data_IF_775700399070
#
_entry.id   IF_775700399070
#
_cell.length_a   1.000
_cell.length_b   1.000
_cell.length_c   1.000
_cell.angle_alpha   90.00
_cell.angle_beta   90.00
_cell.angle_gamma   90.00
#
_symmetry.space_group_name_H-M   'P 1'
#
loop_
_entity.id
_entity.type
_entity.pdbx_description
1 polymer ?
#
# COMPACT_ATOMS: atom_id res chain seq x y z
N UNK A 1 -6.54 16.24 -26.34
CA UNK A 1 -5.73 14.87 -26.86
C UNK A 1 -4.17 14.78 -26.45
N UNK A 2 -3.46 14.40 -24.99
CA UNK A 2 -2.42 14.46 -25.10
C UNK A 2 -1.73 13.22 -25.80
N UNK A 3 -0.38 13.53 -26.43
CA UNK A 3 0.34 12.35 -27.35
C UNK A 3 0.11 11.20 -26.31
N UNK A 4 0.47 10.20 -27.08
CA UNK A 4 0.98 9.04 -26.17
C UNK A 4 1.89 9.32 -25.47
N UNK A 5 2.40 8.96 -23.99
CA UNK A 5 3.63 9.16 -23.53
C UNK A 5 4.21 8.24 -23.75
N UNK A 6 5.54 7.90 -23.90
CA UNK A 6 6.67 7.21 -24.15
C UNK A 6 6.52 6.19 -23.31
N UNK A 7 6.15 4.88 -23.69
CA UNK A 7 6.22 3.67 -22.38
C UNK A 7 7.61 3.22 -21.63
N UNK A 8 8.51 3.78 -22.23
CA UNK A 8 9.88 3.46 -21.35
C UNK A 8 9.81 4.36 -19.97
N UNK A 9 8.88 5.42 -19.95
CA UNK A 9 8.76 6.43 -19.00
C UNK A 9 7.72 6.01 -17.70
N UNK A 10 6.89 4.72 -18.18
CA UNK A 10 5.87 4.09 -17.50
C UNK A 10 6.46 3.10 -16.24
N UNK A 11 5.68 3.29 -14.75
CA UNK A 11 6.04 1.92 -13.74
C UNK A 11 6.40 0.62 -14.57
N UNK A 12 6.83 -0.23 -14.33
CA UNK A 12 6.51 -1.88 -14.33
C UNK A 12 5.66 -2.03 -13.63
N UNK A 13 4.27 -3.11 -14.47
CA UNK A 13 3.29 -3.10 -13.82
C UNK A 13 2.84 -4.75 -14.90
N UNK A 14 2.12 -5.45 -14.22
CA UNK A 14 1.30 -6.47 -14.76
C UNK A 14 0.05 -6.41 -14.68
N UNK A 15 -0.36 -6.95 -15.52
CA UNK A 15 -1.85 -7.18 -15.84
C UNK A 15 -2.17 -9.03 -15.44
N UNK A 16 -3.28 -8.99 -14.82
CA UNK A 16 -3.34 -10.61 -14.60
C UNK A 16 -5.17 -10.18 -14.17
N UNK A 17 -5.73 -11.60 -15.14
CA UNK A 17 -7.47 -11.96 -14.95
C UNK A 17 -7.43 -11.99 -16.35
N UNK A 18 -8.01 -13.28 -17.10
CA UNK A 18 -8.20 -13.59 -18.11
C UNK A 18 -9.27 -12.93 -18.85
N UNK A 19 -10.39 -12.59 -18.21
CA UNK A 19 -11.41 -12.25 -18.40
C UNK A 19 -11.38 -10.32 -18.76
N UNK A 20 -11.23 -10.20 -20.28
CA UNK A 20 -11.45 -8.95 -20.44
C UNK A 20 -12.33 -7.74 -20.24
N UNK A 21 -13.73 -8.39 -20.23
CA UNK A 21 -14.46 -7.76 -19.44
C UNK A 21 -14.92 -7.45 -18.11
N UNK A 22 -13.84 -8.40 -17.07
CA UNK A 22 -14.00 -7.70 -15.88
C UNK A 22 -13.80 -6.61 -15.16
N UNK A 23 -14.47 -6.10 -14.12
CA UNK A 23 -13.56 -4.45 -13.92
C UNK A 23 -12.30 -4.90 -13.38
N UNK A 24 -11.54 -3.75 -13.64
CA UNK A 24 -10.31 -3.02 -13.83
C UNK A 24 -10.31 -3.41 -11.82
N UNK A 25 -9.56 -3.99 -11.28
CA UNK A 25 -8.71 -3.83 -9.65
C UNK A 25 -6.69 -2.90 -9.58
N UNK A 26 -7.28 -2.08 -9.19
CA UNK A 26 -5.46 -1.49 -9.43
C UNK A 26 -4.92 -1.87 -7.61
N UNK A 27 -4.01 -2.65 -7.62
CA UNK A 27 -2.86 -2.71 -6.19
C UNK A 27 -2.18 -2.13 -5.98
N UNK A 28 -2.04 -1.26 -5.36
CA UNK A 28 -0.77 -0.18 -4.63
C UNK A 28 -0.15 -0.82 -3.67
N UNK A 29 0.98 -1.19 -3.75
CA UNK A 29 1.43 -0.96 -2.77
C UNK A 29 2.12 -0.19 -1.54
N UNK A 30 2.51 -1.29 -0.03
CA UNK A 30 3.34 0.07 0.45
C UNK A 30 4.83 0.22 0.29
N UNK A 31 5.46 1.02 1.52
CA UNK A 31 6.62 1.05 1.12
C UNK A 31 7.83 -0.14 1.43
N UNK A 32 9.05 -0.23 0.43
CA UNK A 32 9.75 -1.55 0.29
C UNK A 32 8.87 -3.01 -0.42
N UNK A 33 7.71 -1.90 -0.90
CA UNK A 33 7.00 -3.83 -1.43
C UNK A 33 7.08 -3.87 -2.80
N UNK A 34 6.39 -4.40 -3.56
CA UNK A 34 6.17 -4.91 -5.22
C UNK A 34 5.26 -5.40 -5.54
N UNK A 35 5.05 -5.88 -6.46
CA UNK A 35 3.67 -6.58 -7.39
C UNK A 35 3.91 -8.07 -6.38
N UNK A 36 4.94 -8.43 -5.83
CA UNK A 36 5.18 -9.88 -5.30
C UNK A 36 4.27 -9.89 -3.93
N UNK A 37 4.07 -7.96 -3.17
CA UNK A 37 3.37 -8.04 -1.99
C UNK A 37 1.84 -8.73 -1.89
N UNK A 38 1.42 -8.64 -3.45
CA UNK A 38 -0.17 -8.95 -3.27
C UNK A 38 -0.16 -10.45 -4.24
N UNK A 39 1.21 -11.58 -3.88
CA UNK A 39 1.01 -13.05 -4.06
C UNK A 39 0.04 -13.83 -3.61
N UNK A 40 -0.41 -13.63 -2.59
CA UNK A 40 -2.12 -14.42 -1.69
C UNK A 40 -3.13 -13.57 -2.16
N UNK A 41 -3.44 -12.62 -2.36
CA UNK A 41 -4.16 -11.73 -3.20
C UNK A 41 -4.68 -11.67 -4.94
N UNK A 42 -3.36 -12.21 -5.50
CA UNK A 42 -3.40 -12.25 -7.15
C UNK A 42 -4.73 -13.61 -7.23
N UNK A 43 -4.48 -14.69 -6.10
CA UNK A 43 -5.00 -16.21 -6.70
C UNK A 43 -6.96 -16.00 -6.75
N UNK A 44 -6.91 -14.98 -5.53
CA UNK A 44 -8.31 -14.60 -4.96
C UNK A 44 -9.15 -13.98 -5.50
N UNK A 45 -8.44 -13.08 -6.21
CA UNK A 45 -9.25 -11.96 -7.07
C UNK A 45 -9.05 -11.79 -8.14
N UNK A 46 -8.22 -12.22 -9.35
CA UNK A 46 -7.90 -12.56 -10.36
C UNK A 46 -8.96 -13.30 -11.57
N UNK A 47 -10.30 -14.58 -10.46
CA UNK A 47 -11.20 -14.90 -11.30
C UNK A 47 -12.16 -13.72 -11.35
N UNK A 48 -12.56 -12.88 -10.41
CA UNK A 48 -13.45 -11.80 -10.62
C UNK A 48 -13.14 -10.53 -11.21
N UNK A 49 -11.50 -10.21 -11.36
CA UNK A 49 -11.11 -8.90 -11.56
C UNK A 49 -10.20 -8.91 -12.59
N UNK A 50 -9.85 -7.82 -13.64
CA UNK A 50 -8.82 -7.59 -14.23
C UNK A 50 -8.01 -6.70 -13.18
N UNK A 51 -6.80 -7.16 -12.80
CA UNK A 51 -5.72 -6.77 -11.85
C UNK A 51 -4.57 -6.28 -12.62
N UNK A 52 -4.64 -5.02 -12.35
CA UNK A 52 -3.10 -3.48 -12.35
C UNK A 52 -2.45 -3.80 -10.89
N UNK A 53 -1.60 -4.60 -11.26
CA UNK A 53 -0.23 -4.90 -10.10
C UNK A 53 0.95 -4.04 -10.28
N UNK A 54 1.05 -2.96 -9.78
CA UNK A 54 2.18 -1.86 -9.85
C UNK A 54 3.83 -1.77 -9.18
N UNK A 55 4.70 -1.60 -9.76
CA UNK A 55 6.33 -1.55 -8.94
C UNK A 55 5.95 0.12 -8.72
N UNK A 56 6.30 0.50 -7.44
CA UNK A 56 5.87 1.93 -7.02
C UNK A 56 7.58 2.63 -7.67
N UNK A 57 7.82 3.80 -8.32
CA UNK A 57 9.08 4.64 -8.48
C UNK A 57 9.92 3.48 -7.62
N UNK A 58 11.16 3.38 -7.92
CA UNK A 58 12.34 2.74 -7.36
C UNK A 58 12.13 1.79 -6.41
N UNK A 59 10.75 1.14 -6.53
CA UNK A 59 10.88 -0.45 -6.13
C UNK A 59 10.56 -1.44 -7.31
N UNK A 60 10.76 -2.56 -6.81
CA UNK A 60 10.78 -3.63 -8.04
C UNK A 60 11.53 -4.03 -8.80
N UNK A 61 10.87 -3.72 -10.31
CA UNK A 61 11.48 -3.73 -11.58
C UNK A 61 11.45 -2.18 -12.08
N UNK A 62 10.34 -0.96 -11.57
CA UNK A 62 10.47 -0.05 -11.50
C UNK A 62 11.73 0.82 -11.27
N UNK A 63 13.15 0.54 -11.40
CA UNK A 63 14.34 1.35 -11.65
C UNK A 63 14.24 2.37 -12.61
N UNK A 64 14.78 3.36 -12.31
CA UNK A 64 15.53 4.52 -13.76
C UNK A 64 14.31 4.99 -14.19
N UNK A 65 13.02 5.29 -13.55
CA UNK A 65 11.74 5.77 -14.36
C UNK A 65 12.21 7.35 -14.31
N UNK A 66 12.41 7.62 -15.68
CA UNK A 66 12.03 9.34 -16.19
C UNK A 66 10.97 10.01 -16.09
N UNK A 67 11.09 11.21 -15.68
CA UNK A 67 12.04 12.25 -15.61
C UNK A 67 12.66 11.97 -14.25
N UNK A 68 13.83 11.72 -13.72
CA UNK A 68 14.67 11.67 -12.74
C UNK A 68 14.57 13.21 -11.64
N UNK A 69 14.25 12.81 -10.21
CA UNK A 69 13.62 13.97 -9.73
C UNK A 69 14.87 13.90 -8.82
N UNK A 70 14.87 14.75 -7.73
CA UNK A 70 16.46 14.80 -6.78
C UNK A 70 15.50 14.24 -5.46
N UNK A 71 14.36 14.38 -5.41
CA UNK A 71 13.29 14.01 -4.16
C UNK A 71 11.57 14.18 -4.41
N UNK A 72 11.04 12.79 -4.14
CA UNK A 72 9.74 12.96 -4.44
C UNK A 72 8.55 13.60 -3.41
N UNK A 73 7.61 13.50 -4.05
CA UNK A 73 6.51 14.12 -3.82
C UNK A 73 5.11 12.89 -3.74
N UNK A 74 4.02 13.81 -3.10
CA UNK A 74 2.76 12.87 -3.20
C UNK A 74 2.32 12.81 -4.94
N UNK A 75 2.54 13.85 -5.42
CA UNK A 75 2.28 14.32 -7.04
C UNK A 75 2.95 13.42 -7.46
N UNK A 76 4.32 13.45 -7.41
CA UNK A 76 4.98 12.92 -8.11
C UNK A 76 4.60 10.87 -8.55
N UNK A 77 4.70 10.34 -7.56
CA UNK A 77 4.32 9.13 -7.25
C UNK A 77 2.92 8.54 -7.80
N UNK A 78 1.74 9.90 -7.60
CA UNK A 78 0.41 9.26 -7.48
C UNK A 78 0.62 9.76 -9.25
N UNK A 79 1.03 10.51 -9.97
CA UNK A 79 1.16 10.81 -11.25
C UNK A 79 2.05 9.76 -12.31
N UNK A 80 2.57 8.84 -11.70
CA UNK A 80 3.73 7.85 -12.25
C UNK A 80 2.17 6.78 -12.29
N UNK A 81 0.96 6.47 -11.45
CA UNK A 81 0.35 5.53 -11.49
C UNK A 81 -0.53 5.49 -12.71
N UNK A 82 -0.90 7.06 -12.49
CA UNK A 82 -1.70 7.68 -13.13
C UNK A 82 -1.67 7.74 -14.98
N UNK A 83 -0.47 7.99 -14.87
CA UNK A 83 0.28 7.24 -16.37
C UNK A 83 0.08 5.92 -16.91
N UNK A 84 0.39 5.36 -16.21
CA UNK A 84 0.06 3.93 -16.59
C UNK A 84 -1.42 3.66 -16.74
N UNK A 85 -2.41 4.04 -16.15
CA UNK A 85 -3.89 4.11 -16.09
C UNK A 85 -4.21 4.54 -17.43
N UNK A 86 -3.82 5.78 -17.40
CA UNK A 86 -4.02 6.39 -19.03
C UNK A 86 -3.54 5.36 -20.29
N UNK A 87 -2.49 5.29 -20.23
CA UNK A 87 -1.74 4.17 -21.33
C UNK A 87 -2.38 3.23 -21.21
N UNK A 88 -3.20 2.29 -20.76
CA UNK A 88 -4.16 1.73 -20.62
C UNK A 88 -5.47 1.45 -20.78
N UNK A 89 -5.96 2.64 -20.80
CA UNK A 89 -7.22 3.24 -21.13
C UNK A 89 -8.61 2.80 -20.13
N UNK A 90 -8.03 3.34 -18.69
CA UNK A 90 -8.29 2.57 -17.36
C UNK A 90 -9.40 3.61 -17.31
N UNK A 91 -10.86 3.66 -17.87
CA UNK A 91 -11.83 4.95 -17.42
C UNK A 91 -11.99 4.87 -15.63
N UNK A 92 -12.34 3.91 -15.02
CA UNK A 92 -12.87 3.49 -13.95
C UNK A 92 -12.13 1.90 -13.67
N UNK A 93 -11.97 2.61 -12.41
CA UNK A 93 -11.12 0.69 -11.60
C UNK A 93 -11.70 1.00 -10.01
N UNK A 94 -11.32 -0.15 -9.32
CA UNK A 94 -11.22 -0.53 -7.98
C UNK A 94 -10.00 -0.34 -7.22
N UNK A 95 -9.66 -0.07 -6.53
CA UNK A 95 -8.62 0.19 -6.06
C UNK A 95 -8.17 -0.21 -4.66
N UNK A 96 -7.01 -1.27 -4.18
CA UNK A 96 -6.30 -1.93 -3.20
C UNK A 96 -5.67 -1.65 -2.68
N UNK A 97 -5.29 -0.76 -1.48
CA UNK A 97 -4.00 -0.36 -1.21
C UNK A 97 -3.30 -0.92 0.30
N UNK A 98 -1.85 -0.29 0.34
CA UNK A 98 -1.16 -1.38 1.49
C UNK A 98 -0.21 -0.07 2.19
N UNK A 99 -0.49 0.29 3.36
CA UNK A 99 0.82 0.93 4.16
C UNK A 99 0.49 2.62 3.17
N UNK A 100 1.56 2.94 3.15
CA UNK A 100 1.76 4.30 2.59
C UNK A 100 0.56 4.38 1.37
N UNK A 101 0.82 3.55 0.32
CA UNK A 101 -0.21 2.74 -0.58
C UNK A 101 -1.32 3.94 -0.36
N UNK A 102 -1.92 3.38 0.85
CA UNK A 102 -3.13 4.09 1.04
C UNK A 102 -2.81 5.81 0.72
N UNK A 103 -2.15 6.54 1.07
CA UNK A 103 -1.82 7.92 1.03
C UNK A 103 -1.86 8.24 -0.61
N UNK A 104 -0.95 7.60 -1.36
CA UNK A 104 -0.91 7.30 -2.59
C UNK A 104 -2.31 7.82 -3.32
N UNK A 105 -3.29 6.54 -3.10
CA UNK A 105 -4.52 6.40 -3.29
C UNK A 105 -5.43 7.82 -2.64
N UNK A 106 -5.19 8.30 -1.62
CA UNK A 106 -5.52 9.48 -1.23
C UNK A 106 -5.25 10.49 -2.40
N UNK A 107 -3.79 10.57 -2.46
CA UNK A 107 -3.73 11.74 -3.33
C UNK A 107 -4.49 10.94 -4.91
N UNK A 108 -4.63 10.12 -5.42
CA UNK A 108 -5.43 9.97 -6.80
C UNK A 108 -7.34 10.15 -6.38
N UNK A 109 -7.48 10.32 -5.29
CA UNK A 109 -8.92 10.18 -4.65
C UNK A 109 -9.03 11.57 -4.75
N UNK A 110 -8.15 12.93 -4.58
CA UNK A 110 -8.44 13.92 -4.75
C UNK A 110 -8.13 14.74 -6.32
N UNK A 111 -7.49 14.00 -6.97
CA UNK A 111 -7.29 14.72 -8.27
C UNK A 111 -7.87 13.86 -9.59
N UNK A 112 -8.39 12.58 -9.36
CA UNK A 112 -9.18 11.82 -10.07
C UNK A 112 -10.48 10.91 -9.49
N UNK A 113 -11.39 11.89 -8.43
CA UNK A 113 -11.98 11.13 -7.95
C UNK A 113 -13.19 9.97 -8.76
N UNK A 114 -13.27 10.87 -9.87
CA UNK A 114 -14.40 9.83 -11.38
C UNK A 114 -13.47 8.67 -11.47
N UNK A 115 -12.39 8.45 -11.23
CA UNK A 115 -11.68 7.05 -11.79
C UNK A 115 -11.83 6.25 -10.81
N UNK A 116 -11.92 6.21 -9.32
CA UNK A 116 -12.18 5.69 -8.45
C UNK A 116 -13.71 4.73 -8.51
N UNK A 117 -13.74 3.71 -8.60
CA UNK A 117 -14.69 3.22 -8.21
C UNK A 117 -15.34 2.89 -6.84
N UNK A 118 -14.69 2.29 -6.69
CA UNK A 118 -14.36 1.63 -4.51
C UNK A 118 -13.08 1.50 -4.11
N UNK A 119 -12.88 1.76 -3.16
CA UNK A 119 -11.33 1.84 -2.54
C UNK A 119 -11.08 0.61 -1.18
N UNK A 120 -10.30 0.19 -0.87
CA UNK A 120 -9.62 -0.28 0.08
C UNK A 120 -8.13 0.01 0.49
N UNK A 121 -8.90 0.37 1.66
CA UNK A 121 -7.01 0.69 1.94
C UNK A 121 -6.62 -0.20 3.81
N UNK A 122 -5.97 -0.93 3.17
CA UNK A 122 -5.15 -1.86 4.20
C UNK A 122 -3.91 -0.93 4.71
N UNK A 123 -4.15 -1.71 6.11
CA UNK A 123 -2.85 -0.91 7.43
C UNK A 123 -2.64 0.48 7.27
N UNK A 124 -4.04 1.28 6.81
CA UNK A 124 -4.33 2.80 6.45
C UNK A 124 -3.80 3.51 7.74
N UNK A 125 -3.36 4.63 6.69
CA UNK A 125 -2.57 6.02 7.45
C UNK A 125 -3.48 7.36 7.33
N UNK A 126 -3.67 7.22 8.31
CA UNK A 126 -4.91 9.31 7.99
C UNK A 126 -4.30 9.63 9.28
N UNK A 127 -3.64 10.02 9.80
CA UNK A 127 -2.35 10.73 10.70
C UNK A 127 -1.33 10.38 10.73
N UNK A 128 -0.21 11.45 10.88
CA UNK A 128 0.85 11.21 11.61
C UNK A 128 1.04 10.97 13.35
N UNK A 129 1.07 10.10 13.73
CA UNK A 129 1.57 10.64 15.19
C UNK A 129 2.60 11.21 16.12
N UNK A 130 2.83 11.60 17.22
CA UNK A 130 3.63 12.33 17.49
C UNK A 130 4.99 11.55 17.03
N UNK A 131 4.65 10.04 17.35
CA UNK A 131 5.89 9.02 17.41
C UNK A 131 6.66 8.87 15.87
N UNK A 132 5.32 9.08 15.34
CA UNK A 132 5.84 9.26 13.50
C UNK A 132 6.85 10.52 12.87
N UNK A 133 6.37 11.51 13.37
CA UNK A 133 6.95 13.04 13.77
C UNK A 133 8.50 12.56 14.08
N UNK A 134 8.30 12.16 15.25
CA UNK A 134 9.79 11.49 16.02
C UNK A 134 10.55 10.92 15.26
N UNK A 135 9.89 9.48 15.12
CA UNK A 135 10.84 8.74 14.07
C UNK A 135 11.43 8.99 12.73
N UNK A 136 10.90 10.05 11.66
CA UNK A 136 11.13 11.04 10.34
C UNK A 136 12.02 11.78 10.78
N UNK A 137 12.12 12.58 11.89
CA UNK A 137 13.14 13.31 12.31
C UNK A 137 14.26 12.55 12.97
N UNK A 138 14.25 11.90 13.61
CA UNK A 138 15.36 10.84 14.14
C UNK A 138 15.53 10.00 13.08
N UNK A 139 15.30 9.33 12.35
CA UNK A 139 15.48 8.80 11.51
C UNK A 139 16.52 9.49 10.34
N UNK A 140 16.29 11.18 9.74
CA UNK A 140 16.82 11.76 9.20
C UNK A 140 18.53 11.90 9.84
N UNK A 141 18.34 12.32 11.01
CA UNK A 141 19.44 12.67 11.89
C UNK A 141 20.19 10.92 11.92
N UNK A 142 19.52 10.25 12.36
CA UNK A 142 20.25 8.96 12.03
C UNK A 142 21.02 8.12 10.69
N UNK A 143 20.37 8.98 9.79
CA UNK A 143 21.07 8.72 8.27
C UNK A 143 22.54 9.54 8.27
N UNK A 144 22.99 10.16 9.12
CA UNK A 144 24.72 10.42 8.98
C UNK A 144 25.29 9.67 9.64
N UNK A 145 24.79 8.97 10.56
CA UNK A 145 25.35 8.20 11.61
C UNK A 145 25.57 6.51 10.76
N UNK A 146 24.34 6.18 10.73
CA UNK A 146 23.88 4.65 10.40
C UNK A 146 23.66 4.02 9.31
N UNK A 147 23.78 3.13 8.47
CA UNK A 147 23.41 2.82 6.92
C UNK A 147 21.84 2.70 7.19
N UNK A 148 21.08 3.05 6.01
CA UNK A 148 19.81 3.28 5.96
C UNK A 148 19.08 1.89 6.36
N UNK A 149 19.82 0.47 6.17
CA UNK A 149 19.40 -0.68 6.47
C UNK A 149 19.17 -0.96 7.96
N UNK A 150 20.23 -0.36 8.58
CA UNK A 150 20.03 -0.36 10.58
C UNK A 150 18.58 0.17 10.81
N UNK A 151 18.22 1.36 10.21
CA UNK A 151 17.35 2.34 10.28
C UNK A 151 16.40 1.40 9.77
N UNK A 152 16.08 0.56 9.19
CA UNK A 152 14.85 0.16 8.44
C UNK A 152 14.94 -1.07 9.42
N UNK A 153 16.15 -1.67 9.68
CA UNK A 153 15.60 -2.72 10.91
C UNK A 153 14.96 -2.38 11.97
N UNK A 154 15.76 -0.98 12.50
CA UNK A 154 14.58 -0.90 14.09
C UNK A 154 13.15 -0.33 13.46
N UNK A 155 13.04 0.04 12.52
CA UNK A 155 11.76 0.72 12.09
C UNK A 155 10.47 -0.73 12.36
N UNK A 156 11.15 -2.00 11.94
CA UNK A 156 10.32 -2.89 11.58
C UNK A 156 10.13 -3.51 13.04
N UNK A 157 11.00 -3.10 13.66
CA UNK A 157 10.11 -3.17 15.09
C UNK A 157 8.96 -2.35 15.97
N UNK A 158 9.32 -1.48 15.81
CA UNK A 158 8.47 -0.12 15.59
C UNK A 158 7.20 -0.10 15.35
N UNK A 159 6.89 -0.66 14.06
CA UNK A 159 5.41 -1.11 13.25
C UNK A 159 5.41 -2.25 13.60
N UNK A 160 6.21 -3.56 13.65
CA UNK A 160 5.66 -5.18 13.96
C UNK A 160 6.41 -4.90 15.15
N UNK A 161 6.06 -5.05 16.40
CA UNK A 161 6.44 -5.52 17.42
C UNK A 161 6.50 -6.74 18.07
N UNK A 162 5.13 -7.48 17.64
CA UNK A 162 4.99 -8.61 18.32
C UNK A 162 5.22 -10.06 17.97
N UNK A 163 5.33 -11.09 18.06
CA UNK A 163 6.13 -12.17 17.64
C UNK A 163 5.44 -12.92 16.24
N UNK A 164 3.58 -12.78 16.43
CA UNK A 164 3.57 -13.62 15.57
C UNK A 164 3.60 -12.19 14.08
N UNK A 165 4.22 -10.89 14.28
CA UNK A 165 4.74 -9.96 13.22
C UNK A 165 6.04 -10.73 12.39
N UNK A 166 6.78 -11.56 12.78
CA UNK A 166 7.75 -12.20 11.90
C UNK A 166 7.79 -12.26 10.52
N UNK A 167 6.85 -12.55 10.00
CA UNK A 167 6.61 -12.72 8.63
C UNK A 167 6.86 -11.18 8.02
N UNK A 168 6.20 -10.35 8.08
CA UNK A 168 5.83 -9.28 7.95
C UNK A 168 7.17 -8.53 7.89
N UNK A 169 7.95 -8.77 9.66
CA UNK A 169 9.28 -8.26 9.35
C UNK A 169 10.33 -8.98 8.51
N UNK A 170 10.45 -10.06 8.25
CA UNK A 170 11.20 -10.44 7.41
C UNK A 170 11.00 -10.13 6.24
N UNK A 171 9.89 -9.82 5.27
CA UNK A 171 9.81 -9.38 4.51
C UNK A 171 9.83 -8.06 3.78
N UNK A 172 9.73 -7.11 5.00
CA UNK A 172 9.97 -5.53 5.11
C UNK A 172 11.26 -5.28 5.40
N UNK A 173 12.16 -6.28 5.93
CA UNK A 173 13.24 -5.88 5.81
C UNK A 173 14.27 -6.39 4.35
N UNK A 174 13.58 -7.81 3.97
CA UNK A 174 14.52 -8.07 2.11
C UNK A 174 13.69 -7.48 1.41
N UNK A 175 12.79 -6.93 1.41
CA UNK A 175 12.45 -5.50 0.40
C UNK A 175 13.33 -4.24 0.15
N UNK A 176 13.41 -4.04 1.68
CA UNK A 176 14.52 -3.12 1.94
C UNK A 176 15.80 -2.88 1.24
N UNK A 177 16.28 -4.03 0.99
CA UNK A 177 17.50 -4.28 0.76
C UNK A 177 17.68 -4.65 -0.82
N UNK A 178 17.10 -4.07 -1.26
CA UNK A 178 16.52 -3.78 -3.08
C UNK A 178 16.87 -2.55 -2.97
N UNK A 179 16.67 -1.52 -2.00
CA UNK A 179 16.90 0.51 -2.09
C UNK A 179 18.32 0.26 -2.18
N UNK A 180 18.77 1.23 -2.77
CA UNK A 180 20.22 2.03 -2.93
C UNK A 180 19.83 3.33 -1.29
N UNK A 181 21.02 3.25 -0.89
CA UNK A 181 20.96 4.65 0.13
C UNK A 181 19.88 5.99 -0.48
N UNK A 182 20.27 6.29 -1.71
CA UNK A 182 19.52 7.42 -2.52
C UNK A 182 17.87 7.48 -2.96
N UNK A 183 17.61 6.25 -3.40
CA UNK A 183 16.27 5.94 -3.81
C UNK A 183 15.44 5.90 -2.37
N UNK A 184 16.34 5.56 -1.02
CA UNK A 184 15.63 5.29 0.35
C UNK A 184 15.78 7.03 0.66
N UNK A 185 16.42 7.76 0.68
CA UNK A 185 16.62 9.57 0.96
C UNK A 185 15.60 9.56 0.11
N UNK A 186 15.15 9.95 -1.17
CA UNK A 186 14.09 10.31 -1.97
C UNK A 186 12.68 9.94 -1.07
N UNK A 187 12.23 8.72 -1.01
CA UNK A 187 11.30 8.27 -0.46
C UNK A 187 11.42 8.62 1.13
N UNK A 188 11.92 8.88 1.82
CA UNK A 188 11.69 9.77 3.10
C UNK A 188 11.63 11.08 3.05
N UNK A 189 11.87 11.56 2.19
CA UNK A 189 11.54 13.06 1.63
C UNK A 189 10.08 13.74 1.28
N UNK A 190 9.24 12.07 1.37
CA UNK A 190 7.83 12.27 1.16
C UNK A 190 7.60 12.46 2.43
N UNK A 191 8.01 12.49 3.71
CA UNK A 191 7.20 12.80 4.60
C UNK A 191 7.15 14.16 4.79
N UNK A 192 8.48 15.18 3.93
CA UNK A 192 7.44 16.49 4.27
C UNK A 192 6.01 16.54 3.61
N UNK A 193 5.56 16.47 3.09
CA UNK A 193 4.15 16.67 2.20
C UNK A 193 3.53 16.20 3.07
N UNK A 194 3.69 15.10 3.33
CA UNK A 194 2.74 14.14 3.72
C UNK A 194 1.77 14.34 5.23
N UNK A 195 2.11 15.03 5.86
CA UNK A 195 1.63 15.15 6.99
C UNK A 195 0.49 15.91 6.60
N UNK A 196 1.05 17.59 5.49
CA UNK A 196 -0.41 18.23 5.29
C UNK A 196 -1.26 17.91 4.44
N UNK A 197 -1.09 16.44 3.00
CA UNK A 197 -1.50 15.89 2.56
C UNK A 197 -2.38 15.09 3.44
N UNK A 198 -2.49 14.32 4.23
CA UNK A 198 -3.31 13.37 4.78
C UNK A 198 -4.28 14.29 5.90
N UNK A 199 -3.87 15.61 6.18
CA UNK A 199 -4.60 16.35 6.90
C UNK A 199 -5.48 17.21 6.37
N UNK A 200 -5.72 17.34 5.01
CA UNK A 200 -5.96 17.41 4.01
C UNK A 200 -7.17 16.92 3.31
N UNK A 201 -6.59 15.58 3.17
CA UNK A 201 -7.68 14.15 3.16
C UNK A 201 -8.87 14.35 4.50
N UNK A 202 -8.48 13.88 5.43
CA UNK A 202 -8.81 13.74 6.70
C UNK A 202 -10.22 15.00 6.86
N UNK A 203 -10.23 15.94 6.03
CA UNK A 203 -11.11 17.24 6.40
C UNK A 203 -12.04 17.07 5.18
N UNK A 204 -11.92 16.23 4.02
CA UNK A 204 -13.03 16.66 3.23
C UNK A 204 -13.81 15.06 3.20
N UNK A 205 -15.04 15.66 2.97
CA UNK A 205 -15.72 14.70 2.55
C UNK A 205 -15.36 13.41 1.51
N UNK A 206 -14.97 12.44 2.25
CA UNK A 206 -15.10 10.95 0.58
C UNK A 206 -16.45 10.64 0.23
N UNK A 207 -16.34 11.11 -1.49
CA UNK A 207 -17.46 10.67 -1.87
C UNK A 207 -17.80 8.88 -1.97
N UNK A 208 -16.51 8.43 -2.24
CA UNK A 208 -16.80 6.78 -2.41
C UNK A 208 -16.57 5.78 -1.29
N UNK A 209 -17.35 4.95 -2.44
CA UNK A 209 -17.59 4.06 -1.07
C UNK A 209 -16.17 3.30 -0.64
N UNK A 210 -15.61 3.31 0.54
CA UNK A 210 -14.28 2.59 0.98
C UNK A 210 -14.40 1.44 1.93
N UNK A 211 -13.66 0.57 2.03
CA UNK A 211 -13.39 -0.15 3.09
C UNK A 211 -11.71 0.00 3.38
N UNK A 212 -11.60 0.21 5.18
CA UNK A 212 -10.52 0.36 5.62
C UNK A 212 -10.09 -0.51 6.28
N UNK A 213 -9.14 -1.68 6.26
CA UNK A 213 -8.83 -2.70 6.79
C UNK A 213 -7.62 -2.76 7.76
N UNK A 214 -7.70 -3.04 8.91
CA UNK A 214 -6.98 -2.75 9.95
C UNK A 214 -6.49 -4.40 11.02
N UNK A 215 -5.58 -4.31 11.18
CA UNK A 215 -5.02 -5.18 12.37
C UNK A 215 -5.05 -4.55 13.63
N UNK A 216 -5.73 -5.09 14.59
CA UNK A 216 -6.32 -4.65 16.23
C UNK A 216 -4.82 -4.40 16.71
N UNK A 217 -3.76 -5.22 16.07
CA UNK A 217 -2.55 -5.25 16.76
C UNK A 217 -1.31 -3.94 16.13
N UNK A 218 -2.00 -3.03 14.99
CA UNK A 218 -1.13 -1.76 14.22
C UNK A 218 -1.49 -0.82 15.70
N UNK A 219 -0.41 -0.81 16.46
CA UNK A 219 -0.51 0.38 17.58
C UNK A 219 0.10 1.98 16.98
N UNK A 220 0.32 1.99 15.70
CA UNK A 220 0.51 3.27 15.10
C UNK A 220 -0.35 3.91 14.85
N UNK A 221 -1.08 3.10 13.85
CA UNK A 221 -2.10 3.94 12.63
C UNK A 221 -3.96 3.21 13.09
N UNK A 222 -3.98 2.34 13.92
CA UNK A 222 -5.20 1.86 13.97
C UNK A 222 -6.31 3.11 14.82
N UNK A 223 -5.97 3.97 15.71
CA UNK A 223 -6.67 4.70 16.08
C UNK A 223 -6.94 6.30 15.61
N UNK A 224 -5.94 6.32 14.62
CA UNK A 224 -6.39 7.26 13.70
C UNK A 224 -7.19 7.00 11.84
N UNK A 225 -7.10 5.26 12.12
CA UNK A 225 -7.57 4.58 11.24
C UNK A 225 -9.64 4.54 11.52
N UNK A 226 -9.38 4.15 12.83
CA UNK A 226 -11.01 4.18 13.39
C UNK A 226 -11.68 5.47 13.53
N UNK A 227 -10.76 6.49 13.86
CA UNK A 227 -11.59 7.97 13.99
C UNK A 227 -11.80 8.38 13.02
N UNK A 228 -10.73 8.35 11.67
CA UNK A 228 -11.56 8.81 10.06
C UNK A 228 -12.45 7.96 9.88
N UNK A 229 -13.10 6.38 10.21
CA UNK A 229 -14.07 6.05 9.38
C UNK A 229 -15.31 5.98 10.73
N UNK A 230 -15.39 6.44 11.68
CA UNK A 230 -16.55 7.24 12.67
C UNK A 230 -16.56 8.43 11.74
N UNK A 231 -16.19 9.58 11.09
CA UNK A 231 -15.90 10.80 10.62
C UNK A 231 -16.86 10.91 9.03
N UNK A 232 -16.19 9.72 8.29
CA UNK A 232 -16.60 9.50 6.89
C UNK A 232 -17.83 8.65 6.62
N UNK A 233 -19.01 9.11 6.13
CA UNK A 233 -19.80 8.35 6.21
C UNK A 233 -20.16 6.89 5.22
N UNK A 234 -19.44 7.49 3.92
CA UNK A 234 -19.10 6.47 2.79
C UNK A 234 -17.70 5.47 3.44
N UNK A 235 -17.21 5.15 4.70
CA UNK A 235 -16.33 4.55 4.77
C UNK A 235 -16.30 4.00 5.76
N UNK A 236 -16.19 2.37 5.86
CA UNK A 236 -16.19 1.47 6.61
C UNK A 236 -14.76 0.83 7.56
N UNK A 237 -15.05 0.32 8.56
CA UNK A 237 -13.53 -0.18 9.27
C UNK A 237 -13.97 -1.55 9.13
N UNK A 238 -13.18 -2.69 8.88
CA UNK A 238 -13.27 -3.96 9.47
C UNK A 238 -11.88 -4.20 9.87
N UNK A 239 -11.98 -5.27 11.34
CA UNK A 239 -11.02 -5.38 12.18
C UNK A 239 -10.33 -6.60 11.94
N UNK A 240 -9.00 -6.87 11.97
CA UNK A 240 -8.35 -8.16 11.58
C UNK A 240 -8.16 -8.29 13.31
N UNK A 241 -8.47 -9.26 14.11
CA UNK A 241 -8.12 -9.64 15.26
C UNK A 241 -6.67 -10.33 15.41
N UNK A 242 -5.74 -10.36 16.30
CA UNK A 242 -4.55 -11.25 16.51
C UNK A 242 -3.60 -10.82 14.96
N UNK A 243 -3.77 -9.60 14.45
CA UNK A 243 -3.04 -9.11 13.05
C UNK A 243 -2.49 -8.00 13.25
N UNK A 244 -1.75 -7.41 12.60
CA UNK A 244 -0.19 -6.49 12.72
C UNK A 244 -0.92 -5.61 11.53
N UNK A 245 0.14 -4.67 11.20
CA UNK A 245 0.62 -3.47 10.21
C UNK A 245 -0.08 -4.26 8.87
N UNK A 246 0.02 -5.66 8.75
CA UNK A 246 0.62 -6.16 7.23
C UNK A 246 -1.12 -6.92 6.66
N UNK A 247 -1.87 -6.68 6.87
CA UNK A 247 -3.10 -7.58 7.24
C UNK A 247 -2.99 -8.57 5.89
N UNK A 248 -3.18 -8.06 5.08
CA UNK A 248 -3.58 -8.52 3.45
C UNK A 248 -2.04 -9.65 3.35
N UNK A 249 -0.92 -9.59 4.26
CA UNK A 249 0.11 -10.91 4.49
C UNK A 249 -0.06 -11.97 5.86
N UNK A 250 -0.35 -10.85 6.78
CA UNK A 250 -0.79 -11.69 8.18
C UNK A 250 -1.83 -12.65 8.27
N UNK A 251 -2.91 -12.22 7.29
CA UNK A 251 -4.01 -13.06 7.41
C UNK A 251 -4.65 -12.79 6.15
N UNK A 252 -3.98 -13.33 5.21
CA UNK A 252 -4.12 -13.29 3.46
C UNK A 252 -5.90 -13.79 3.37
N UNK A 253 -6.57 -14.53 3.90
CA UNK A 253 -7.70 -15.21 3.70
C UNK A 253 -9.07 -14.05 4.22
N UNK A 254 -8.68 -13.73 5.27
CA UNK A 254 -9.61 -12.95 5.76
C UNK A 254 -9.71 -11.47 5.43
N UNK A 255 -8.57 -11.14 4.53
CA UNK A 255 -8.40 -9.77 3.72
C UNK A 255 -8.81 -10.03 2.61
N UNK A 256 -8.51 -10.97 1.70
CA UNK A 256 -9.47 -11.41 0.53
C UNK A 256 -10.98 -11.58 0.62
N UNK A 257 -11.44 -12.21 1.54
CA UNK A 257 -12.78 -12.39 1.85
C UNK A 257 -13.64 -11.14 2.22
N UNK A 258 -12.75 -10.28 2.98
CA UNK A 258 -13.40 -8.78 3.38
C UNK A 258 -12.95 -8.15 2.05
N UNK A 259 -12.40 -7.78 1.07
CA UNK A 259 -12.57 -7.12 0.29
C UNK A 259 -13.49 -7.67 -0.68
N UNK A 260 -13.77 -9.06 -0.93
CA UNK A 260 -14.34 -9.30 -1.99
C UNK A 260 -15.95 -9.40 -1.73
N UNK A 261 -16.21 -9.52 -0.75
CA UNK A 261 -17.76 -9.07 0.13
C UNK A 261 -17.71 -7.30 0.28
N UNK A 262 -16.92 -6.70 0.08
CA UNK A 262 -17.17 -5.42 0.44
C UNK A 262 -17.82 -4.97 -1.41
N UNK A 263 -16.59 -5.26 -1.55
CA UNK A 263 -16.65 -5.32 -3.44
C UNK A 263 -17.86 -5.46 -4.00
N UNK A 264 -18.57 -6.88 -3.93
CA UNK A 264 -19.97 -7.36 -4.03
C UNK A 264 -21.13 -6.33 -3.60
N UNK A 265 -20.90 -5.86 -3.08
CA UNK A 265 -21.90 -5.08 -1.69
C UNK A 265 -22.61 -5.57 -1.23
N UNK A 266 -21.79 -7.07 -0.59
CA UNK A 266 -22.36 -7.69 0.84
C UNK A 266 -22.04 -7.07 1.95
N UNK A 267 -23.08 -7.62 3.18
CA UNK A 267 -21.94 -7.12 4.29
C UNK A 267 -21.00 -7.74 4.78
N UNK A 268 -19.88 -6.59 5.40
CA UNK A 268 -19.12 -6.62 5.64
C UNK A 268 -19.17 -6.59 6.61
N UNK A 269 -18.07 -7.79 8.01
CA UNK A 269 -18.16 -7.86 9.17
C UNK A 269 -16.82 -6.88 9.90
N UNK A 270 -17.78 -6.14 11.04
CA UNK A 270 -16.76 -4.79 11.33
C UNK A 270 -15.53 -5.57 12.39
N UNK A 271 -15.58 -6.79 12.89
CA UNK A 271 -14.32 -7.60 13.15
C UNK A 271 -14.06 -9.13 12.97
N UNK A 272 -13.42 -9.46 12.57
CA UNK A 272 -13.08 -11.04 12.19
C UNK A 272 -11.45 -11.10 12.99
N UNK A 273 -11.80 -12.54 13.69
CA UNK A 273 -10.64 -13.18 14.07
C UNK A 273 -9.29 -13.81 13.21
N UNK A 274 -8.11 -13.79 12.81
CA UNK A 274 -7.42 -14.46 12.78
C UNK A 274 -7.08 -15.48 13.69
N UNK A 275 -7.21 -16.98 13.21
CA UNK A 275 -6.84 -18.15 13.56
C UNK A 275 -5.05 -17.71 12.90
N UNK A 276 -3.80 -17.55 14.06
CA UNK A 276 -2.51 -17.34 13.04
C UNK A 276 -2.15 -18.75 12.54
N UNK A 277 -1.86 -18.74 11.47
CA UNK A 277 -1.51 -20.54 11.09
C UNK A 277 -0.20 -19.80 10.68
N UNK A 278 0.85 -20.33 11.56
CA UNK A 278 2.23 -20.33 11.12
C UNK A 278 2.89 -20.42 9.82
N UNK A 279 2.65 -19.73 9.44
CA UNK A 279 3.55 -19.90 7.51
C UNK A 279 4.23 -20.66 7.18
N UNK A 280 5.13 -21.95 6.85
CA UNK A 280 5.89 -22.41 6.72
C UNK A 280 7.04 -22.22 6.06
N UNK A 281 8.12 -22.21 6.52
CA UNK A 281 9.93 -21.72 5.75
C UNK A 281 9.63 -21.91 4.45
N UNK A 282 8.90 -22.87 3.77
CA UNK A 282 8.84 -23.31 2.52
C UNK A 282 7.77 -22.28 1.80
N UNK A 283 6.91 -22.00 2.39
CA UNK A 283 6.02 -20.98 1.75
C UNK A 283 6.10 -19.58 2.22
N UNK A 284 7.16 -19.07 2.81
CA UNK A 284 8.14 -18.31 2.86
C UNK A 284 9.46 -18.08 2.03
N UNK A 285 9.93 -19.67 1.87
CA UNK A 285 10.91 -19.00 0.27
C UNK A 285 9.88 -18.93 -0.85
N UNK A 286 8.84 -19.32 -0.79
CA UNK A 286 8.56 -19.04 -2.43
C UNK A 286 8.14 -17.77 -3.04
N UNK A 287 8.13 -17.17 -1.95
CA UNK A 287 7.99 -15.66 -1.74
C UNK A 287 9.07 -14.92 -2.18
N UNK A 288 10.44 -15.67 -2.43
CA UNK A 288 11.41 -15.41 -2.90
C UNK A 288 11.19 -15.07 -3.96
N UNK A 289 11.10 -15.71 -5.31
CA UNK A 289 11.02 -15.64 -6.63
C UNK A 289 12.49 -16.55 -6.91
N UNK A 290 12.95 -16.63 -8.10
CA UNK A 290 14.05 -17.49 -8.44
C UNK A 290 15.13 -16.81 -8.09
N UNK A 291 16.34 -16.59 -7.58
CA UNK A 291 17.78 -16.27 -7.24
C UNK A 291 18.13 -15.52 -9.00
N UNK A 292 17.83 -14.37 -8.74
CA UNK A 292 18.68 -13.43 -10.30
C UNK A 292 20.28 -13.98 -9.73
#
# INVERSE_FOLDING_TARGET
>A
MTAPRDPATLLHHEIVGDNPNAPWMVLIHGAGGSIRTWKFQIEAFAPHYRLLLLDLRDHGLSKDILPEFPAYDFDIVAEDILRVIDHLGIDKAHFVSLSIGSVILQKIDIERPELIDRMVMAGAIFDGSWLMHLFVHSAKALNFILPYRAIYWMFSFIVLPRRNHRLSRWIFRRQSKKLSQGEYLKWVELYKPFFKLVRQYVQRPVMKKGLVVMGDQDHIFFKAAERFTQIQRNMRLSVIENCGHVCSIEAPELFNDLVLQFLSDDEVPQRVTANPVPMSWAELRSLQGPKA
#
